data_IF_754892357349
#
_entry.id   IF_754892357349
#
_cell.length_a   1.000
_cell.length_b   1.000
_cell.length_c   1.000
_cell.angle_alpha   90.00
_cell.angle_beta   90.00
_cell.angle_gamma   90.00
#
_symmetry.space_group_name_H-M   'P 1'
#
loop_
_entity.id
_entity.type
_entity.pdbx_description
1 polymer ?
#
# COMPACT_ATOMS: atom_id res chain seq x y z
N UNK A 1 -10.73 -9.59 5.36
CA UNK A 1 -9.44 -8.42 5.44
C UNK A 1 -9.94 -7.34 4.44
N UNK A 2 -9.78 -6.08 4.25
CA UNK A 2 -10.34 -5.04 3.84
C UNK A 2 -8.86 -4.15 3.19
N UNK A 3 -8.92 -3.67 2.06
CA UNK A 3 -7.85 -2.67 2.17
C UNK A 3 -8.32 -1.24 2.05
N UNK A 4 -7.62 -0.46 2.82
CA UNK A 4 -7.95 1.46 2.74
C UNK A 4 -7.10 1.91 2.19
N UNK A 5 -7.72 2.97 1.01
CA UNK A 5 -6.76 3.70 0.63
C UNK A 5 -6.97 5.44 0.84
N UNK A 6 -6.73 6.64 0.49
CA UNK A 6 -7.26 7.44 0.20
C UNK A 6 -7.64 8.14 -0.86
N UNK A 7 -7.65 7.03 -1.62
CA UNK A 7 -8.30 7.16 -3.51
C UNK A 7 -9.33 7.16 -3.46
N UNK A 8 -10.12 7.93 -4.18
CA UNK A 8 -11.80 7.95 -4.81
C UNK A 8 -11.87 6.27 -4.93
N UNK A 9 -13.38 6.20 -4.88
CA UNK A 9 -13.72 4.76 -4.50
C UNK A 9 -13.96 4.47 -6.65
N UNK A 10 -13.66 5.08 -7.19
CA UNK A 10 -13.70 4.49 -8.54
C UNK A 10 -12.15 4.41 -9.27
N UNK A 11 -11.15 4.84 -8.40
CA UNK A 11 -10.04 4.15 -8.54
C UNK A 11 -9.48 3.17 -7.75
N UNK A 12 -10.20 2.64 -6.37
CA UNK A 12 -10.10 2.05 -5.75
C UNK A 12 -10.90 0.90 -6.25
N UNK A 13 -11.98 0.72 -7.30
CA UNK A 13 -13.15 0.09 -7.63
C UNK A 13 -11.68 -0.30 -9.08
N UNK A 14 -11.59 0.32 -10.08
CA UNK A 14 -10.63 0.07 -11.01
C UNK A 14 -9.37 -0.83 -10.82
N UNK A 15 -8.46 -0.73 -9.36
CA UNK A 15 -7.89 -1.77 -9.05
C UNK A 15 -7.77 -2.86 -8.82
N UNK A 16 -9.06 -3.21 -7.73
CA UNK A 16 -9.90 -3.86 -7.37
C UNK A 16 -10.24 -5.24 -8.82
N UNK A 17 -10.75 -4.66 -9.97
CA UNK A 17 -10.79 -5.33 -11.02
C UNK A 17 -10.07 -6.00 -11.78
N UNK A 18 -8.95 -4.56 -12.17
CA UNK A 18 -7.59 -5.10 -13.01
C UNK A 18 -6.32 -6.00 -12.15
N UNK A 19 -5.93 -5.96 -11.04
CA UNK A 19 -5.71 -6.86 -10.33
C UNK A 19 -5.99 -8.13 -9.45
N UNK A 20 -7.52 -8.01 -9.99
CA UNK A 20 -8.47 -9.75 -9.14
C UNK A 20 -8.37 -9.73 -7.91
N UNK A 21 -8.41 -8.25 -7.13
CA UNK A 21 -7.98 -8.69 -5.85
C UNK A 21 -9.31 -9.69 -4.84
N UNK A 22 -8.63 -10.24 -4.04
CA UNK A 22 -9.56 -11.24 -3.25
C UNK A 22 -10.07 -10.66 -2.21
N UNK A 23 -10.22 -9.52 -1.84
CA UNK A 23 -10.55 -8.40 -1.28
C UNK A 23 -11.02 -7.31 -1.63
N UNK A 24 -12.40 -6.08 -0.87
CA UNK A 24 -12.11 -5.37 -1.41
C UNK A 24 -11.20 -4.05 -1.10
N UNK A 25 -11.38 -2.79 -1.69
CA UNK A 25 -10.60 -2.00 -1.24
C UNK A 25 -11.85 -0.38 -1.12
N UNK A 26 -11.43 -0.20 0.42
CA UNK A 26 -12.55 1.05 0.82
C UNK A 26 -11.50 2.44 0.75
N UNK A 27 -12.59 3.43 0.22
CA UNK A 27 -11.50 4.52 0.29
C UNK A 27 -12.01 5.74 1.13
N UNK A 28 -10.98 6.32 1.80
CA UNK A 28 -10.81 7.53 2.77
C UNK A 28 -10.06 8.54 2.70
N UNK A 29 -11.38 9.11 1.36
CA UNK A 29 -10.70 9.91 0.60
C UNK A 29 -10.10 11.55 1.62
N UNK A 30 -10.96 12.04 2.60
CA UNK A 30 -10.19 12.99 3.16
C UNK A 30 -8.99 12.76 4.10
N UNK A 31 -8.92 11.26 4.12
CA UNK A 31 -7.10 10.73 5.55
C UNK A 31 -7.96 10.84 6.66
N UNK A 32 -9.53 10.68 7.10
CA UNK A 32 -9.94 10.80 8.53
C UNK A 32 -9.29 9.90 9.25
N UNK A 33 -9.79 8.25 8.62
CA UNK A 33 -9.07 6.99 9.40
C UNK A 33 -7.33 7.19 9.25
N UNK A 34 -7.10 7.36 8.44
CA UNK A 34 -5.20 7.51 8.23
C UNK A 34 -4.88 8.43 9.24
N UNK A 35 -5.40 9.74 9.42
CA UNK A 35 -5.21 10.81 10.44
C UNK A 35 -5.45 10.44 11.80
N UNK A 36 -6.49 9.83 12.23
CA UNK A 36 -6.86 9.02 13.48
C UNK A 36 -6.33 7.75 14.22
N UNK A 37 -4.93 7.22 13.00
CA UNK A 37 -4.51 6.20 13.21
C UNK A 37 -3.18 6.45 13.17
N UNK A 38 -2.92 7.81 13.20
CA UNK A 38 -1.24 8.62 12.89
C UNK A 38 -0.50 8.07 12.17
N UNK A 39 -0.93 7.82 10.83
CA UNK A 39 -0.86 7.32 9.71
C UNK A 39 -0.29 8.01 8.72
N UNK A 40 -0.89 9.30 8.63
CA UNK A 40 -0.32 10.54 7.67
C UNK A 40 0.81 11.12 7.68
N UNK A 41 2.18 11.01 6.64
CA UNK A 41 2.75 11.76 6.61
C UNK A 41 2.48 13.16 5.92
N UNK A 42 2.96 14.08 6.44
CA UNK A 42 2.81 15.35 6.70
C UNK A 42 3.74 16.01 5.71
N UNK A 43 5.19 15.44 5.56
CA UNK A 43 5.95 16.13 4.96
C UNK A 43 6.10 15.15 3.58
N UNK A 44 5.13 14.25 3.23
CA UNK A 44 5.27 13.73 1.57
C UNK A 44 3.84 13.74 1.38
N UNK A 45 2.81 14.10 2.14
CA UNK A 45 1.48 14.13 1.68
C UNK A 45 1.08 12.94 1.01
N UNK A 46 1.52 11.74 2.27
CA UNK A 46 0.82 10.15 1.81
C UNK A 46 0.56 9.73 3.50
N UNK A 47 0.25 8.43 3.09
CA UNK A 47 -0.51 7.67 4.14
C UNK A 47 0.86 6.92 3.85
N UNK A 48 1.35 6.72 5.11
CA UNK A 48 2.55 5.29 5.88
C UNK A 48 1.90 3.93 5.59
N UNK A 49 2.28 3.10 4.78
CA UNK A 49 1.93 1.81 4.58
C UNK A 49 1.67 1.12 5.82
N UNK A 50 0.41 0.30 6.46
CA UNK A 50 0.15 -0.25 7.64
C UNK A 50 -0.36 -1.22 7.85
N UNK A 51 -0.67 -2.75 8.50
CA UNK A 51 -1.24 -2.94 8.61
C UNK A 51 -1.90 -3.01 10.03
N UNK A 52 -3.34 -2.97 9.98
CA UNK A 52 -4.17 -3.09 11.63
C UNK A 52 -4.91 -4.16 11.55
N UNK A 53 -4.59 -4.89 13.15
CA UNK A 53 -5.86 -5.94 13.14
C UNK A 53 -6.48 -5.35 14.34
N UNK A 54 -7.51 -5.37 13.97
CA UNK A 54 -8.83 -5.11 14.84
C UNK A 54 -9.74 -6.69 15.58
N UNK A 55 -10.29 -6.28 16.17
CA UNK A 55 -11.33 -7.39 17.04
C UNK A 55 -12.87 -6.88 16.90
N UNK A 56 -13.38 -7.84 16.98
CA UNK A 56 -14.95 -8.03 16.36
C UNK A 56 -15.77 -6.55 17.25
N UNK A 57 -15.41 -6.17 18.53
CA UNK A 57 -16.02 -4.91 18.76
C UNK A 57 -15.09 -3.73 18.63
N UNK A 58 -14.33 -3.82 17.17
CA UNK A 58 -14.26 -2.38 17.11
C UNK A 58 -12.59 -2.16 17.59
N UNK A 59 -11.96 -2.80 18.52
CA UNK A 59 -10.85 -2.27 19.40
C UNK A 59 -9.27 -2.85 18.67
N UNK A 60 -8.19 -1.81 18.67
CA UNK A 60 -7.33 -2.19 17.58
C UNK A 60 -6.49 -3.28 18.27
N UNK A 61 -5.99 -4.06 18.23
CA UNK A 61 -5.18 -5.12 19.33
C UNK A 61 -3.63 -4.58 18.50
N UNK A 62 -3.58 -4.71 17.38
CA UNK A 62 -2.33 -4.51 16.74
C UNK A 62 -2.21 -3.50 15.74
N UNK A 63 -0.85 -2.88 15.72
CA UNK A 63 -0.80 -1.66 14.36
C UNK A 63 0.43 -1.68 14.72
N UNK A 64 0.81 -2.15 13.03
CA UNK A 64 2.13 -2.57 12.31
C UNK A 64 2.25 -0.97 10.95
N UNK A 65 3.25 -0.29 11.67
CA UNK A 65 3.18 1.27 11.12
C UNK A 65 4.48 1.49 10.20
N UNK A 66 4.73 2.09 9.67
CA UNK A 66 6.25 2.21 8.77
C UNK A 66 7.08 1.44 7.71
N UNK A 67 8.00 1.09 7.39
CA UNK A 67 8.64 -0.04 6.88
C UNK A 67 8.28 0.33 5.19
N UNK A 68 8.88 1.19 4.84
CA UNK A 68 8.83 2.35 2.96
C UNK A 68 9.63 1.20 2.40
N UNK A 69 9.99 0.13 2.48
CA UNK A 69 10.63 -1.21 2.18
C UNK A 69 9.59 -2.49 2.71
N UNK A 70 9.59 -3.34 1.71
CA UNK A 70 8.57 -4.54 2.05
C UNK A 70 9.14 -5.24 2.69
N UNK A 71 10.63 -6.00 3.46
CA UNK A 71 11.29 -6.26 3.83
C UNK A 71 10.56 -6.13 5.63
N UNK A 72 10.39 -4.54 6.04
CA UNK A 72 9.90 -3.99 7.14
C UNK A 72 8.57 -4.50 7.43
N UNK A 73 8.10 -5.01 6.94
CA UNK A 73 6.54 -5.73 6.91
C UNK A 73 6.68 -7.01 7.87
N UNK A 74 5.44 -7.05 8.80
CA UNK A 74 5.28 -8.28 9.41
C UNK A 74 5.24 -9.53 8.51
N UNK A 75 5.83 -10.78 8.69
CA UNK A 75 5.69 -12.11 8.04
C UNK A 75 4.32 -12.45 8.06
N UNK A 76 3.58 -13.57 7.25
CA UNK A 76 2.06 -14.12 7.11
C UNK A 76 2.22 -15.02 8.57
N UNK A 77 3.48 -15.60 8.97
CA UNK A 77 3.32 -16.36 10.05
C UNK A 77 2.81 -15.78 11.39
N UNK A 78 3.56 -14.49 11.15
CA UNK A 78 3.26 -13.20 12.63
C UNK A 78 2.29 -12.51 12.33
N UNK A 79 1.77 -12.32 11.39
CA UNK A 79 -0.05 -11.94 11.15
C UNK A 79 -0.81 -12.98 11.65
N UNK A 80 -0.96 -13.86 10.98
CA UNK A 80 -1.91 -15.72 11.58
C UNK A 80 -2.04 -15.50 13.15
N UNK A 81 -0.11 -15.54 13.72
CA UNK A 81 -0.25 -15.66 14.78
C UNK A 81 -1.11 -14.49 15.85
N UNK A 82 -1.34 -13.56 15.09
CA UNK A 82 -1.87 -12.84 15.75
C UNK A 82 -3.29 -12.33 16.06
N UNK A 83 -4.18 -12.84 14.70
CA UNK A 83 -5.15 -13.16 14.49
C UNK A 83 -5.72 -14.34 14.78
N UNK A 84 -5.02 -15.67 15.68
CA UNK A 84 -5.43 -16.75 16.43
C UNK A 84 -5.46 -15.91 17.55
N UNK A 85 -4.44 -15.59 18.14
CA UNK A 85 -4.93 -14.49 19.52
C UNK A 85 -6.02 -13.65 19.86
N UNK A 86 -6.31 -12.99 19.01
CA UNK A 86 -7.44 -12.24 18.81
C UNK A 86 -8.83 -12.80 18.62
N UNK A 87 -8.73 -13.89 18.03
CA UNK A 87 -10.18 -14.86 18.03
C UNK A 87 -11.48 -14.08 17.09
N UNK A 88 -11.95 -14.93 17.21
CA UNK A 88 -13.37 -14.47 16.34
C UNK A 88 -14.81 -14.11 18.24
N UNK A 89 -14.40 -13.91 18.88
CA UNK A 89 -15.22 -13.94 19.84
C UNK A 89 -15.39 -12.14 20.29
N UNK A 90 -16.70 -11.69 20.48
CA UNK A 90 -17.02 -10.43 20.76
C UNK A 90 -18.43 -10.34 19.99
N UNK A 91 -18.76 -9.10 20.09
CA UNK A 91 -20.07 -8.49 19.45
C UNK A 91 -19.82 -6.96 19.27
N UNK A 92 -20.38 -6.76 17.66
CA UNK A 92 -20.02 -5.92 17.62
C UNK A 92 -20.51 -4.17 18.34
N UNK A 93 -19.42 -3.47 19.34
CA UNK A 93 -19.93 -2.26 19.97
C UNK A 93 -20.04 -1.14 18.78
N UNK A 94 -21.41 -0.34 18.85
CA UNK A 94 -21.58 0.59 18.13
C UNK A 94 -23.19 0.52 17.15
N UNK A 95 -23.97 1.35 16.76
CA UNK A 95 -24.03 1.62 15.73
C UNK A 95 -23.09 1.21 14.37
N UNK A 96 -23.98 1.19 13.14
CA UNK A 96 -23.46 1.18 11.94
C UNK A 96 -22.79 2.82 11.52
N UNK A 97 -21.77 2.59 11.24
CA UNK A 97 -20.84 3.65 10.83
C UNK A 97 -21.82 4.35 9.65
N UNK A 98 -22.32 5.56 10.67
CA UNK A 98 -23.18 6.63 9.63
C UNK A 98 -22.31 7.58 8.56
N UNK A 99 -20.90 7.38 8.25
CA UNK A 99 -20.52 8.32 7.30
C UNK A 99 -20.29 7.31 5.71
N UNK A 100 -21.34 8.19 5.25
CA UNK A 100 -21.54 7.69 3.72
C UNK A 100 -21.01 9.40 3.06
N UNK A 101 -20.49 9.45 2.00
CA UNK A 101 -19.81 10.57 1.41
C UNK A 101 -20.17 9.78 -0.09
N UNK A 102 -20.59 10.70 -1.56
CA UNK A 102 -21.01 10.29 -2.18
C UNK A 102 -19.49 10.65 -3.49
N UNK A 103 -19.50 9.81 -4.50
CA UNK A 103 -18.30 10.02 -5.02
C UNK A 103 -18.21 10.92 -5.82
N UNK A 104 -18.44 11.80 -5.76
CA UNK A 104 -18.53 13.32 -6.02
C UNK A 104 -18.07 14.25 -5.28
N UNK A 105 -18.01 14.06 -4.07
CA UNK A 105 -17.86 14.28 -2.56
C UNK A 105 -16.85 14.37 -2.22
N UNK A 106 -16.29 12.58 -2.28
CA UNK A 106 -14.82 11.88 -2.45
C UNK A 106 -14.34 11.96 -3.42
N UNK A 107 -14.39 12.25 -4.82
CA UNK A 107 -13.51 12.68 -5.70
C UNK A 107 -12.95 14.42 -5.75
N UNK A 108 -13.63 15.04 -5.34
CA UNK A 108 -13.49 16.51 -4.46
C UNK A 108 -12.24 16.72 -3.31
N UNK A 109 -12.42 16.51 -2.34
CA UNK A 109 -12.24 16.19 -0.60
C UNK A 109 -10.99 15.06 -0.52
N UNK A 110 -10.63 14.52 -1.85
CA UNK A 110 -9.23 13.62 -1.68
C UNK A 110 -8.46 14.37 -1.49
N UNK A 111 -7.59 14.15 -0.39
CA UNK A 111 -6.42 14.74 0.39
C UNK A 111 -5.27 14.23 -1.26
N UNK A 112 -4.76 14.59 -1.40
CA UNK A 112 -3.51 14.43 -2.73
C UNK A 112 -1.94 14.90 -1.92
N UNK A 113 -0.63 14.11 -2.87
CA UNK A 113 0.37 14.37 -2.09
C UNK A 113 0.51 15.36 -2.92
N UNK A 114 1.57 16.84 -2.83
CA UNK A 114 1.62 17.80 -3.10
C UNK A 114 3.05 17.48 -4.15
N UNK A 115 3.61 16.41 -4.11
CA UNK A 115 4.12 15.85 -5.53
C UNK A 115 3.03 14.76 -6.57
N UNK A 116 3.32 14.98 -7.26
CA UNK A 116 2.23 14.21 -8.58
C UNK A 116 3.10 13.03 -8.36
N UNK A 117 2.03 11.85 -8.74
CA UNK A 117 2.74 10.46 -8.50
C UNK A 117 3.41 10.59 -10.28
N UNK A 118 4.30 9.87 -10.84
CA UNK A 118 5.15 9.68 -11.85
C UNK A 118 4.26 8.81 -12.44
N UNK A 119 4.17 9.62 -14.20
CA UNK A 119 3.37 9.22 -15.13
C UNK A 119 4.17 7.30 -15.64
N UNK A 120 3.59 6.86 -16.33
CA UNK A 120 3.82 5.67 -16.65
C UNK A 120 5.17 5.70 -17.58
N UNK A 121 5.52 7.33 -18.34
CA UNK A 121 6.30 7.04 -18.97
C UNK A 121 7.56 7.37 -18.29
N UNK A 122 7.29 8.15 -17.06
CA UNK A 122 8.64 8.17 -15.75
C UNK A 122 8.49 7.39 -15.45
N UNK A 123 7.94 6.23 -15.19
CA UNK A 123 8.31 5.19 -14.21
C UNK A 123 9.38 4.35 -15.56
N UNK A 124 9.69 4.13 -15.89
CA UNK A 124 10.41 3.46 -17.16
C UNK A 124 12.20 4.22 -16.83
N UNK A 125 12.34 5.09 -16.94
CA UNK A 125 13.70 5.64 -16.58
C UNK A 125 13.54 5.06 -15.09
N UNK A 126 12.84 5.76 -14.60
CA UNK A 126 13.28 5.70 -13.14
C UNK A 126 13.54 4.41 -12.61
N UNK A 127 12.99 3.29 -12.67
CA UNK A 127 13.56 1.85 -12.15
C UNK A 127 14.78 1.58 -13.58
N UNK A 128 14.87 2.02 -14.59
CA UNK A 128 16.25 1.79 -15.17
C UNK A 128 17.12 2.46 -14.26
N UNK A 129 17.40 3.46 -13.45
CA UNK A 129 18.24 4.14 -12.93
C UNK A 129 18.44 3.58 -11.51
N UNK A 130 17.45 2.94 -10.99
CA UNK A 130 17.52 1.91 -9.75
C UNK A 130 17.87 0.73 -10.09
N UNK A 131 17.95 0.00 -11.50
CA UNK A 131 18.74 -1.35 -11.56
C UNK A 131 19.71 -1.02 -12.10
N UNK A 132 20.16 0.07 -12.71
CA UNK A 132 21.75 0.54 -12.50
C UNK A 132 22.30 0.79 -11.32
N UNK A 133 21.74 1.56 -10.25
CA UNK A 133 22.14 1.68 -9.24
C UNK A 133 22.50 0.64 -8.30
N UNK A 134 21.63 -0.62 -8.53
CA UNK A 134 21.61 -2.01 -7.64
C UNK A 134 23.35 -2.81 -8.24
N UNK A 135 23.12 -2.54 -9.46
CA UNK A 135 24.43 -2.83 -10.55
C UNK A 135 25.83 -2.50 -9.61
N UNK A 136 25.94 -0.96 -9.50
CA UNK A 136 26.59 -0.68 -8.95
C UNK A 136 27.22 -0.84 -7.74
N UNK A 137 26.15 -1.03 -7.06
CA UNK A 137 25.92 -1.76 -5.13
C UNK A 137 26.89 -3.31 -5.06
N UNK A 138 26.56 -3.80 -6.10
CA UNK A 138 26.72 -5.55 -5.99
C UNK A 138 28.01 -5.15 -6.17
N UNK A 139 28.68 -4.76 -6.83
CA UNK A 139 30.38 -3.94 -6.80
C UNK A 139 30.97 -4.52 -5.69
N UNK A 140 30.14 -3.36 -4.39
CA UNK A 140 31.23 -3.00 -3.47
C UNK A 140 30.53 -3.72 -2.21
N UNK A 141 29.43 -4.52 -2.29
CA UNK A 141 28.84 -4.99 -0.93
C UNK A 141 29.25 -6.62 -1.20
N UNK A 142 29.47 -7.75 0.28
CA UNK A 142 29.58 -8.65 0.41
C UNK A 142 28.90 -9.39 1.11
N UNK A 143 28.56 -10.77 1.21
CA UNK A 143 27.44 -11.23 2.23
C UNK A 143 26.15 -11.13 2.02
N UNK A 144 25.65 -10.87 4.05
CA UNK A 144 24.23 -10.31 3.91
C UNK A 144 23.59 -9.38 2.83
N UNK A 145 24.48 -7.83 3.15
CA UNK A 145 24.04 -6.80 2.58
C UNK A 145 23.89 -6.73 0.68
N UNK A 146 24.72 -7.84 -0.03
CA UNK A 146 24.54 -8.07 -1.12
C UNK A 146 23.72 -8.75 -1.54
N UNK A 147 22.91 -9.96 -0.91
CA UNK A 147 22.15 -10.44 -0.88
C UNK A 147 20.63 -9.82 -0.70
N UNK A 148 20.62 -9.16 -0.22
CA UNK A 148 19.67 -7.50 -0.02
C UNK A 148 19.74 -6.87 -1.12
N UNK A 149 20.68 -6.60 -1.68
CA UNK A 149 20.66 -5.94 -3.07
C UNK A 149 20.46 -7.07 -4.56
N UNK A 150 20.67 -7.94 -4.28
CA UNK A 150 20.06 -8.95 -5.14
C UNK A 150 18.68 -9.10 -5.24
N UNK A 151 18.20 -9.32 -4.47
CA UNK A 151 16.76 -9.52 -4.39
C UNK A 151 15.76 -7.96 -4.49
N UNK A 152 16.03 -7.14 -3.89
CA UNK A 152 16.29 -5.65 -4.44
C UNK A 152 16.05 -5.67 -5.92
N UNK A 153 17.29 -5.86 -6.68
CA UNK A 153 17.50 -6.27 -8.32
C UNK A 153 16.38 -6.52 -8.76
N UNK A 154 16.28 -7.96 -8.37
CA UNK A 154 15.08 -8.63 -8.98
C UNK A 154 13.71 -8.51 -8.78
N UNK A 155 12.96 -7.69 -7.80
CA UNK A 155 12.09 -7.08 -7.96
C UNK A 155 11.97 -5.25 -8.67
N UNK A 156 13.08 -4.76 -9.08
CA UNK A 156 13.42 -3.76 -9.59
C UNK A 156 12.82 -4.53 -11.16
N UNK A 157 13.37 -5.63 -11.91
CA UNK A 157 13.43 -6.35 -12.29
C UNK A 157 11.96 -6.46 -12.99
N UNK A 158 11.24 -7.23 -12.10
CA UNK A 158 9.30 -7.25 -12.10
C UNK A 158 8.98 -5.75 -12.25
N UNK A 159 9.25 -5.12 -11.90
CA UNK A 159 8.00 -3.71 -12.05
C UNK A 159 8.91 -3.18 -13.50
N UNK A 160 10.42 -3.23 -13.81
CA UNK A 160 10.05 -3.31 -15.14
C UNK A 160 9.30 -3.75 -16.40
N UNK A 161 9.42 -4.83 -15.96
CA UNK A 161 8.37 -5.78 -16.97
C UNK A 161 7.30 -5.30 -16.83
N UNK A 162 6.23 -5.32 -15.77
CA UNK A 162 5.13 -4.84 -15.46
C UNK A 162 4.95 -3.66 -16.81
N UNK A 163 5.70 -2.69 -16.19
CA UNK A 163 5.50 -0.97 -16.83
C UNK A 163 5.87 -1.29 -18.50
N UNK A 164 6.00 -2.27 -18.95
CA UNK A 164 6.24 -2.54 -20.43
C UNK A 164 5.28 -3.11 -21.21
N UNK A 165 4.44 -4.01 -19.88
CA UNK A 165 3.31 -4.59 -20.68
C UNK A 165 2.26 -3.94 -20.32
N UNK A 166 2.16 -3.30 -18.91
CA UNK A 166 0.67 -1.90 -19.03
C UNK A 166 1.03 -1.09 -20.07
N UNK A 167 2.01 -0.65 -20.62
CA UNK A 167 2.19 0.36 -21.87
C UNK A 167 2.31 -0.52 -23.37
N UNK A 168 2.26 -1.74 -23.43
CA UNK A 168 1.46 -2.10 -24.62
C UNK A 168 -0.15 -2.27 -24.81
N UNK A 169 -0.08 -2.77 -23.44
CA UNK A 169 -1.76 -2.85 -23.17
C UNK A 169 -2.54 -1.47 -23.78
N UNK A 170 -1.77 -0.41 -23.14
CA UNK A 170 -2.19 0.62 -23.16
C UNK A 170 -2.50 1.54 -24.71
N UNK A 171 -1.58 0.92 -25.40
CA UNK A 171 -1.22 1.46 -27.36
C UNK A 171 -2.24 0.48 -27.99
N UNK A 172 -2.94 -0.85 -27.21
CA UNK A 172 -3.33 -1.87 -28.40
C UNK A 172 -5.12 -1.18 -28.72
#
# INVERSE_FOLDING_TARGET
MVGISVDPPDHNMAMVEKLDLPFPLLSDPRGDLVKTLDLWNEEEGVSEPAIVVVDRAGTVRRLYSGGRDFSDRPTEEALFGVLDEVGTEGEPEGDEPGISISAAEAGRETVRPDKPALTLEQLGPYYLGTYYATVAMQKKLDGEAREEVDEYQDLVKEYNAAIRETAEQDSS
#
